data_IF_780013219605
#
_entry.id   IF_780013219605
#
_cell.length_a   1.000
_cell.length_b   1.000
_cell.length_c   1.000
_cell.angle_alpha   90.00
_cell.angle_beta   90.00
_cell.angle_gamma   90.00
#
_symmetry.space_group_name_H-M   'P 1'
#
loop_
_entity.id
_entity.type
_entity.pdbx_description
1 polymer ?
#
# COMPACT_ATOMS: atom_id res chain seq x y z
N UNK A 1 -13.98 -12.17 52.70
CA UNK A 1 -13.31 -12.37 52.05
C UNK A 1 -13.42 -12.91 50.21
N UNK A 2 -14.36 -13.50 50.45
CA UNK A 2 -14.92 -14.19 49.34
C UNK A 2 -15.69 -13.40 48.02
N UNK A 3 -15.65 -11.77 48.53
CA UNK A 3 -16.65 -11.32 47.44
C UNK A 3 -15.48 -10.51 46.41
N UNK A 4 -14.15 -10.34 47.03
CA UNK A 4 -12.69 -9.45 46.30
C UNK A 4 -12.36 -10.86 45.12
N UNK A 5 -12.65 -11.37 45.56
CA UNK A 5 -11.97 -12.64 44.69
C UNK A 5 -12.68 -12.85 43.09
N UNK A 6 -14.44 -12.81 44.09
CA UNK A 6 -15.07 -12.98 42.63
C UNK A 6 -15.20 -11.57 41.50
N UNK A 7 -14.75 -10.63 41.82
CA UNK A 7 -14.68 -9.44 41.27
C UNK A 7 -13.37 -9.65 40.35
N UNK A 8 -12.65 -9.60 40.76
CA UNK A 8 -11.50 -10.34 40.13
C UNK A 8 -11.26 -11.27 39.11
N UNK A 9 -11.88 -12.24 39.50
CA UNK A 9 -12.13 -13.12 38.01
C UNK A 9 -13.16 -13.12 37.09
N UNK A 10 -14.30 -11.61 37.44
CA UNK A 10 -14.87 -10.90 36.32
C UNK A 10 -14.44 -10.27 35.66
N UNK A 11 -13.45 -9.55 36.05
CA UNK A 11 -13.06 -8.63 35.25
C UNK A 11 -11.45 -9.15 34.76
N UNK A 12 -10.83 -10.16 34.71
CA UNK A 12 -9.94 -10.94 34.24
C UNK A 12 -10.64 -11.53 32.98
N UNK A 13 -11.92 -12.64 33.47
CA UNK A 13 -12.72 -13.05 32.12
C UNK A 13 -13.48 -12.12 30.97
N UNK A 14 -13.60 -10.76 31.25
CA UNK A 14 -14.44 -10.07 30.48
C UNK A 14 -12.93 -9.38 29.97
N UNK A 15 -11.93 -9.06 30.66
CA UNK A 15 -10.60 -8.73 29.71
C UNK A 15 -9.80 -9.72 28.66
N UNK A 16 -9.85 -11.03 28.70
CA UNK A 16 -9.60 -12.04 28.43
C UNK A 16 -10.68 -12.30 26.61
N UNK A 17 -11.83 -12.25 27.53
CA UNK A 17 -12.90 -12.02 26.06
C UNK A 17 -13.02 -10.86 25.22
N UNK A 18 -12.70 -9.87 25.72
CA UNK A 18 -11.84 -8.27 24.40
C UNK A 18 -10.65 -8.67 23.98
N UNK A 19 -9.94 -9.51 24.29
CA UNK A 19 -8.64 -9.85 23.82
C UNK A 19 -9.29 -11.05 22.49
N UNK A 20 -10.18 -11.82 22.94
CA UNK A 20 -10.51 -12.93 21.94
C UNK A 20 -11.28 -11.78 20.47
N UNK A 21 -11.98 -11.11 20.79
CA UNK A 21 -13.01 -10.45 19.99
C UNK A 21 -11.78 -9.53 19.36
N UNK A 22 -11.13 -8.57 19.62
CA UNK A 22 -10.16 -8.49 19.21
C UNK A 22 -9.33 -8.96 17.95
N UNK A 23 -9.01 -10.28 18.32
CA UNK A 23 -7.74 -11.42 17.35
C UNK A 23 -8.79 -11.89 16.34
N UNK A 24 -10.32 -11.46 16.22
CA UNK A 24 -11.04 -12.08 15.17
C UNK A 24 -11.13 -10.67 14.30
N UNK A 25 -10.85 -9.69 14.65
CA UNK A 25 -10.46 -8.38 13.41
C UNK A 25 -9.64 -8.81 12.51
N UNK A 26 -10.09 -9.07 11.00
CA UNK A 26 -9.31 -9.46 9.67
C UNK A 26 -8.46 -7.62 9.70
N UNK A 27 -6.97 -7.86 9.88
CA UNK A 27 -6.05 -6.64 10.11
C UNK A 27 -5.63 -6.92 8.91
N UNK A 28 -6.14 -6.55 7.56
CA UNK A 28 -6.14 -6.20 6.09
C UNK A 28 -4.31 -5.71 5.89
N UNK A 29 -3.32 -6.49 6.57
CA UNK A 29 -1.85 -5.92 5.92
C UNK A 29 -2.30 -5.57 4.74
N UNK A 30 -2.33 -4.19 4.32
CA UNK A 30 -1.95 -3.65 2.54
C UNK A 30 -0.83 -4.27 2.01
N UNK A 31 -0.75 -5.33 1.06
CA UNK A 31 -0.06 -5.65 0.43
C UNK A 31 0.76 -4.71 -0.24
N UNK A 32 1.91 -4.40 -0.48
CA UNK A 32 3.16 -3.59 -1.21
C UNK A 32 2.26 -3.83 -2.48
N UNK A 33 2.14 -2.17 -2.74
CA UNK A 33 1.99 -2.12 -4.38
C UNK A 33 3.29 -2.80 -5.25
N UNK A 34 2.67 -3.23 -6.17
CA UNK A 34 3.63 -3.19 -7.38
C UNK A 34 3.86 -2.01 -8.06
N UNK A 35 5.19 -1.90 -8.26
CA UNK A 35 5.78 -0.87 -8.90
C UNK A 35 5.86 -0.96 -10.25
N UNK A 36 5.45 -0.21 -11.23
CA UNK A 36 5.51 0.11 -12.47
C UNK A 36 6.07 1.43 -13.05
N UNK A 37 7.43 1.14 -13.73
CA UNK A 37 8.34 2.04 -14.35
C UNK A 37 8.05 2.52 -15.68
N UNK A 38 7.51 3.78 -16.05
CA UNK A 38 7.12 4.19 -17.42
C UNK A 38 7.63 5.29 -17.71
N UNK A 39 8.58 5.44 -18.44
CA UNK A 39 9.41 6.18 -18.90
C UNK A 39 9.17 6.61 -20.36
N UNK A 40 8.65 8.05 -20.38
CA UNK A 40 7.56 8.70 -21.65
C UNK A 40 8.22 9.67 -21.81
N UNK A 41 7.32 10.41 -23.52
CA UNK A 41 7.85 11.72 -23.64
C UNK A 41 7.14 12.93 -22.79
N UNK A 42 7.65 14.20 -22.43
CA UNK A 42 6.38 14.82 -21.77
C UNK A 42 5.29 15.63 -22.48
N UNK A 43 4.27 15.58 -22.04
CA UNK A 43 2.89 16.08 -22.37
C UNK A 43 2.74 15.47 -23.26
N UNK A 44 2.28 13.95 -23.34
CA UNK A 44 1.90 12.62 -24.33
C UNK A 44 1.30 12.16 -23.58
N UNK A 45 0.84 12.14 -22.54
CA UNK A 45 -0.78 11.56 -21.92
C UNK A 45 -1.46 12.37 -21.13
N UNK A 46 -3.01 12.73 -20.90
CA UNK A 46 -3.24 13.71 -20.33
C UNK A 46 -3.43 13.29 -18.54
N UNK A 47 -3.07 14.32 -17.89
CA UNK A 47 -3.18 14.25 -16.17
C UNK A 47 -3.44 13.55 -15.76
N UNK A 48 -4.96 13.02 -16.27
CA UNK A 48 -5.56 12.06 -15.50
C UNK A 48 -5.24 10.64 -15.93
N UNK A 49 -4.71 10.23 -16.70
CA UNK A 49 -4.61 8.94 -17.29
C UNK A 49 -4.25 7.91 -16.36
N UNK A 50 -3.07 8.20 -14.99
CA UNK A 50 -2.21 7.65 -14.36
C UNK A 50 -3.25 7.92 -13.19
N UNK A 51 -3.95 8.28 -12.36
CA UNK A 51 -5.01 8.62 -11.57
C UNK A 51 -6.09 7.35 -11.88
N UNK A 52 -6.77 7.57 -13.24
CA UNK A 52 -7.65 6.55 -13.79
C UNK A 52 -6.95 5.07 -13.79
N UNK A 53 -5.88 4.68 -14.11
CA UNK A 53 -5.20 4.20 -14.00
C UNK A 53 -4.81 3.20 -12.71
N UNK A 54 -4.46 3.71 -12.07
CA UNK A 54 -4.63 3.20 -10.48
C UNK A 54 -5.63 3.07 -9.74
N UNK A 55 -6.57 3.46 -10.31
CA UNK A 55 -7.88 3.26 -9.80
C UNK A 55 -8.70 1.99 -10.50
N UNK A 56 -8.31 1.65 -11.67
CA UNK A 56 -8.85 0.42 -11.99
C UNK A 56 -7.73 -0.66 -12.01
N UNK A 57 -6.73 -0.24 -11.53
CA UNK A 57 -5.82 -1.26 -11.01
C UNK A 57 -4.98 -1.04 -9.62
N UNK A 58 -5.55 -1.18 -8.43
CA UNK A 58 -5.21 -0.99 -6.85
C UNK A 58 -3.87 -1.44 -6.72
N UNK A 59 -3.08 -2.54 -7.10
CA UNK A 59 -2.53 -3.41 -6.76
C UNK A 59 -1.10 -2.35 -7.67
N UNK A 60 -0.77 -1.50 -8.40
CA UNK A 60 -0.16 -1.12 -8.82
C UNK A 60 0.19 0.31 -8.10
N UNK A 61 1.43 0.95 -8.32
CA UNK A 61 1.36 2.21 -8.32
C UNK A 61 2.73 2.72 -9.56
N UNK A 62 2.46 3.42 -10.67
CA UNK A 62 3.05 4.14 -11.39
C UNK A 62 4.10 5.01 -11.21
N UNK A 63 5.54 5.07 -11.49
CA UNK A 63 6.19 5.76 -11.28
C UNK A 63 6.95 6.01 -13.18
N UNK A 64 6.10 7.55 -12.94
CA UNK A 64 6.32 7.78 -14.30
C UNK A 64 7.20 8.92 -14.19
N UNK A 65 8.20 9.17 -15.34
CA UNK A 65 9.01 9.68 -15.37
C UNK A 65 8.91 10.50 -17.08
N UNK A 66 9.71 11.42 -17.19
CA UNK A 66 9.72 12.20 -18.46
C UNK A 66 10.71 12.08 -18.98
N UNK A 67 11.24 12.17 -20.49
CA UNK A 67 12.19 12.95 -21.41
C UNK A 67 11.48 14.40 -22.10
N UNK A 68 12.50 14.84 -23.03
CA UNK A 68 12.38 15.61 -23.67
C UNK A 68 12.92 15.59 -24.86
N UNK A 69 14.10 14.77 -24.92
CA UNK A 69 14.34 14.47 -26.44
C UNK A 69 14.72 12.89 -26.33
N UNK A 70 14.75 12.52 -26.81
CA UNK A 70 15.31 10.84 -27.20
C UNK A 70 16.76 10.71 -27.12
N UNK A 71 17.51 11.33 -27.22
CA UNK A 71 19.37 11.17 -27.33
C UNK A 71 19.07 11.45 -25.63
N UNK A 72 18.33 12.05 -24.90
CA UNK A 72 18.08 11.49 -23.36
C UNK A 72 17.21 10.78 -22.78
N UNK A 73 16.50 10.15 -23.46
CA UNK A 73 15.75 8.53 -23.08
C UNK A 73 17.06 7.82 -23.30
N UNK A 74 17.59 8.02 -24.68
CA UNK A 74 18.69 6.59 -24.71
C UNK A 74 20.14 6.85 -23.96
N UNK A 75 20.22 7.92 -23.20
CA UNK A 75 21.47 8.03 -22.50
C UNK A 75 21.21 7.53 -21.22
N UNK A 76 19.56 7.74 -20.67
CA UNK A 76 19.51 6.93 -19.89
C UNK A 76 19.14 5.49 -19.72
N UNK A 77 18.94 4.78 -21.01
CA UNK A 77 18.30 3.52 -20.92
C UNK A 77 19.95 2.92 -20.98
N UNK A 78 20.82 3.46 -21.60
CA UNK A 78 22.23 2.73 -21.64
C UNK A 78 22.98 3.01 -20.77
N UNK A 79 23.30 3.79 -19.84
CA UNK A 79 23.24 4.30 -18.19
C UNK A 79 23.19 3.07 -17.67
N UNK A 80 21.73 2.55 -17.66
CA UNK A 80 20.95 1.88 -16.53
C UNK A 80 20.73 0.35 -16.89
N UNK A 81 21.74 0.04 -17.64
CA UNK A 81 21.99 -1.04 -17.61
C UNK A 81 21.02 -2.57 -17.86
N UNK A 82 19.46 -1.50 -18.54
CA UNK A 82 18.43 -2.64 -18.80
C UNK A 82 18.75 -3.27 -20.58
#
# INVERSE_FOLDING_TARGET
>A
MRKCSSLFTRIFTVAAAVVLLLSCVPVSVGAAKTKLYVFNCGDYIADTTIEKFETAYPEYEVVYEVFDTNEAMYQKLVSSNI
#
